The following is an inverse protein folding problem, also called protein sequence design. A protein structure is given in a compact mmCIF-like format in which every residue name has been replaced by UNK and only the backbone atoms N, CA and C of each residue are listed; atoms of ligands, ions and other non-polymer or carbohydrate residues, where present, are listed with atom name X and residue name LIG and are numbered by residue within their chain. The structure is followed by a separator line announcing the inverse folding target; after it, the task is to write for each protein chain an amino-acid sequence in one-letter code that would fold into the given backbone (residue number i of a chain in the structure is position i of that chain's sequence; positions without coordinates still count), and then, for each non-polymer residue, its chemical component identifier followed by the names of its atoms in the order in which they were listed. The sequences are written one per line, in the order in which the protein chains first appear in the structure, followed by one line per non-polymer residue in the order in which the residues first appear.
data_IF_012071074691
#
_entry.id   IF_012071074691
#
_cell.length_a   1.000
_cell.length_b   1.000
_cell.length_c   1.000
_cell.angle_alpha   90.00
_cell.angle_beta   90.00
_cell.angle_gamma   90.00
#
_symmetry.space_group_name_H-M   'P 1'
#
loop_
_entity.id
_entity.type
_entity.pdbx_description
1 polymer ?
#
# COMPACT_ATOMS: atom_id res chain seq x y z
N UNK A 1 86.12 -52.45 18.87
CA UNK A 1 84.61 -53.07 18.65
C UNK A 1 83.76 -52.01 18.32
N UNK A 2 83.89 -51.52 17.31
CA UNK A 2 82.81 -50.58 16.86
C UNK A 2 81.05 -50.77 16.64
N UNK A 3 80.63 -50.32 17.18
CA UNK A 3 79.28 -50.64 16.96
C UNK A 3 78.69 -49.10 16.61
N UNK A 4 77.89 -49.40 15.18
CA UNK A 4 76.89 -48.69 14.35
C UNK A 4 75.88 -48.45 14.13
N UNK A 5 74.90 -47.27 14.68
CA UNK A 5 73.74 -47.34 14.53
C UNK A 5 72.85 -47.48 13.39
N UNK A 6 72.05 -47.93 13.13
CA UNK A 6 71.51 -48.38 11.88
C UNK A 6 70.25 -47.16 11.69
N UNK A 7 70.34 -46.31 10.74
CA UNK A 7 69.24 -45.01 10.48
C UNK A 7 68.38 -45.74 10.28
N UNK A 8 66.83 -45.77 10.52
CA UNK A 8 65.54 -46.31 10.51
C UNK A 8 65.34 -45.25 9.70
N UNK A 9 64.81 -45.35 7.50
CA UNK A 9 64.18 -44.26 7.41
C UNK A 9 62.74 -44.39 7.38
N UNK A 10 62.14 -43.78 7.75
CA UNK A 10 60.64 -44.27 8.17
C UNK A 10 60.10 -42.97 6.50
N UNK A 11 59.62 -43.84 5.40
CA UNK A 11 59.27 -43.34 4.65
C UNK A 11 58.17 -43.00 4.84
N UNK A 12 57.53 -41.69 5.01
CA UNK A 12 56.48 -40.77 5.30
C UNK A 12 55.63 -40.65 3.59
N UNK A 13 55.03 -41.68 3.00
CA UNK A 13 54.26 -41.25 1.83
C UNK A 13 52.89 -40.32 2.15
N UNK A 14 52.97 -38.95 1.69
CA UNK A 14 52.11 -38.30 1.98
C UNK A 14 51.21 -38.89 0.41
N UNK A 15 50.17 -39.43 0.56
CA UNK A 15 49.38 -39.95 -0.45
C UNK A 15 48.74 -38.45 -0.72
N UNK A 16 49.07 -37.91 -1.89
CA UNK A 16 48.29 -36.66 -2.90
C UNK A 16 46.95 -37.08 -3.26
N UNK A 17 46.27 -36.80 -2.26
CA UNK A 17 44.69 -37.30 -2.55
C UNK A 17 44.45 -36.16 -3.88
N UNK A 18 44.37 -36.90 -4.91
CA UNK A 18 43.88 -35.87 -6.46
C UNK A 18 42.33 -35.33 -5.83
N UNK A 19 42.80 -34.12 -6.05
CA UNK A 19 41.25 -33.12 -6.01
C UNK A 19 40.01 -34.09 -6.84
N UNK A 20 39.01 -34.75 -6.23
CA UNK A 20 37.53 -35.26 -6.75
C UNK A 20 37.11 -34.19 -7.91
N UNK A 21 36.13 -34.24 -8.74
CA UNK A 21 35.98 -34.40 -9.48
C UNK A 21 34.96 -32.71 -9.00
N UNK A 22 34.90 -31.48 -9.31
CA UNK A 22 34.46 -30.23 -8.77
C UNK A 22 32.71 -30.65 -8.68
N UNK A 23 32.09 -30.85 -7.71
CA UNK A 23 30.99 -31.31 -7.31
C UNK A 23 30.09 -30.06 -8.35
N UNK A 24 29.18 -30.96 -8.92
CA UNK A 24 28.52 -29.54 -9.65
C UNK A 24 27.45 -28.23 -8.79
N UNK A 25 27.47 -27.17 -9.05
CA UNK A 25 27.50 -26.14 -7.98
C UNK A 25 25.87 -26.14 -7.78
N UNK A 26 25.46 -26.23 -6.66
CA UNK A 26 24.17 -26.16 -5.93
C UNK A 26 23.26 -24.99 -6.67
N UNK A 27 21.73 -25.06 -7.03
CA UNK A 27 21.16 -24.09 -7.99
C UNK A 27 21.37 -23.03 -7.33
N UNK A 28 21.66 -22.86 -5.76
CA UNK A 28 21.91 -21.59 -5.03
C UNK A 28 23.06 -20.65 -5.54
N UNK A 29 24.09 -21.57 -5.51
CA UNK A 29 25.39 -21.03 -6.10
C UNK A 29 24.91 -20.47 -7.51
N UNK A 30 24.72 -21.06 -8.32
CA UNK A 30 24.30 -20.47 -9.44
C UNK A 30 23.15 -19.28 -9.70
N UNK A 31 22.92 -19.24 -9.02
CA UNK A 31 21.10 -18.14 -8.43
C UNK A 31 21.81 -16.77 -8.23
N UNK A 32 22.47 -17.19 -6.97
CA UNK A 32 22.89 -16.04 -6.26
C UNK A 32 23.61 -14.52 -6.82
N UNK A 33 24.61 -14.88 -7.83
CA UNK A 33 24.93 -13.87 -8.37
C UNK A 33 23.75 -12.69 -9.34
N UNK A 34 22.74 -13.70 -9.80
CA UNK A 34 21.62 -12.86 -10.57
C UNK A 34 20.82 -11.98 -9.30
N UNK A 35 20.69 -12.90 -8.37
CA UNK A 35 19.88 -12.01 -7.09
C UNK A 35 20.71 -11.17 -6.53
N UNK A 36 21.76 -10.87 -6.22
CA UNK A 36 22.63 -9.85 -5.95
C UNK A 36 22.85 -9.10 -6.81
N UNK A 37 22.71 -9.27 -8.50
CA UNK A 37 22.82 -8.50 -9.53
C UNK A 37 21.30 -7.11 -9.21
N UNK A 38 20.12 -8.34 -9.46
CA UNK A 38 19.01 -7.81 -9.42
C UNK A 38 18.92 -6.87 -8.17
N UNK A 39 19.15 -7.46 -7.15
CA UNK A 39 18.67 -6.36 -5.98
C UNK A 39 19.50 -4.89 -5.73
N UNK A 40 21.08 -5.42 -6.43
CA UNK A 40 21.70 -4.01 -6.38
C UNK A 40 21.21 -2.90 -7.46
N UNK A 41 20.95 -3.48 -8.70
CA UNK A 41 20.92 -2.88 -10.11
C UNK A 41 19.18 -2.05 -9.53
N UNK A 42 18.15 -3.05 -9.13
CA UNK A 42 16.66 -2.37 -8.83
C UNK A 42 17.23 -1.37 -7.29
N UNK A 43 18.17 -1.94 -6.40
CA UNK A 43 17.83 -0.42 -5.36
C UNK A 43 19.18 0.52 -5.73
N UNK A 44 19.49 0.84 -6.81
CA UNK A 44 19.84 1.81 -7.46
C UNK A 44 19.19 2.48 -8.02
N UNK A 45 18.39 1.92 -9.29
CA UNK A 45 17.41 2.31 -10.62
C UNK A 45 16.05 3.23 -9.69
N UNK A 46 15.48 2.42 -8.70
CA UNK A 46 13.72 1.96 -8.03
C UNK A 46 14.02 2.83 -6.35
N UNK A 47 15.34 3.33 -5.85
CA UNK A 47 15.50 3.53 -4.32
C UNK A 47 15.00 5.03 -4.74
N UNK A 48 15.29 6.38 -6.23
CA UNK A 48 14.82 7.66 -5.74
C UNK A 48 13.18 7.59 -5.60
N UNK A 49 12.52 6.99 -6.71
CA UNK A 49 11.54 6.64 -6.33
C UNK A 49 10.82 6.36 -4.88
N UNK A 50 11.59 5.25 -4.15
CA UNK A 50 10.99 4.79 -3.16
C UNK A 50 11.55 5.78 -1.64
N UNK A 51 12.77 6.52 -2.25
CA UNK A 51 12.97 7.56 -1.15
C UNK A 51 11.80 8.61 -0.93
N UNK A 52 11.22 9.29 -2.49
CA UNK A 52 10.08 9.75 -2.46
C UNK A 52 9.05 9.59 -2.08
N UNK A 53 8.24 8.16 -2.62
CA UNK A 53 7.07 7.51 -1.87
C UNK A 53 7.97 7.26 -0.38
N UNK A 54 8.29 7.50 0.64
CA UNK A 54 9.00 6.88 1.84
C UNK A 54 8.92 8.59 2.54
N UNK A 55 9.45 9.42 2.10
CA UNK A 55 9.07 10.61 2.64
C UNK A 55 7.56 11.59 2.59
N UNK A 56 7.03 11.30 1.54
CA UNK A 56 5.99 11.38 1.05
C UNK A 56 4.62 10.58 2.04
N UNK A 57 4.99 9.41 2.26
CA UNK A 57 4.22 8.65 3.04
C UNK A 57 4.60 8.75 4.55
N UNK A 58 5.87 9.13 4.91
CA UNK A 58 6.32 10.12 6.68
C UNK A 58 5.19 11.08 6.92
N UNK A 59 5.19 12.17 6.06
CA UNK A 59 4.30 13.19 6.19
C UNK A 59 2.86 12.69 6.25
N UNK A 60 2.47 11.66 5.07
CA UNK A 60 0.93 11.30 5.74
C UNK A 60 0.78 10.38 6.75
N UNK A 61 1.69 10.13 7.54
CA UNK A 61 1.40 9.21 8.77
C UNK A 61 0.69 10.12 9.81
N UNK A 62 1.56 11.45 9.88
CA UNK A 62 1.33 12.78 10.85
C UNK A 62 0.13 13.15 10.16
N UNK A 63 -0.55 13.43 9.35
CA UNK A 63 -1.11 14.16 9.06
C UNK A 63 -2.73 13.55 9.10
N UNK A 64 -2.95 12.79 10.19
CA UNK A 64 -4.08 13.22 11.24
C UNK A 64 -4.23 13.70 12.16
N UNK A 65 -3.47 13.99 12.99
CA UNK A 65 -2.99 14.98 13.70
C UNK A 65 -2.67 16.32 13.24
N UNK A 66 -1.85 16.63 11.98
CA UNK A 66 -2.06 17.62 11.63
C UNK A 66 -3.25 18.52 11.41
N UNK A 67 -4.22 17.85 10.83
CA UNK A 67 -5.67 18.08 10.25
C UNK A 67 -6.35 18.24 11.73
N UNK A 68 -6.39 17.54 12.81
CA UNK A 68 -6.94 17.86 14.33
C UNK A 68 -6.62 18.86 14.79
N UNK A 69 -5.59 19.83 14.17
CA UNK A 69 -4.79 20.56 14.93
C UNK A 69 -5.09 22.01 14.03
N UNK A 70 -4.67 21.82 12.39
CA UNK A 70 -5.09 22.83 12.22
C UNK A 70 -6.67 23.35 11.56
N UNK A 71 -7.64 22.10 11.86
CA UNK A 71 -9.08 22.26 10.95
C UNK A 71 -9.89 22.40 12.78
N UNK A 72 -8.99 22.68 13.95
CA UNK A 72 -9.58 22.61 14.92
C UNK A 72 -10.87 23.15 15.62
N UNK A 73 -11.19 24.62 14.77
CA UNK A 73 -12.71 25.44 14.67
C UNK A 73 -13.89 24.73 14.28
N UNK A 74 -13.19 24.37 13.46
CA UNK A 74 -14.36 23.81 12.33
C UNK A 74 -14.48 22.09 13.03
N UNK A 75 -13.83 21.67 13.45
CA UNK A 75 -14.13 20.44 14.18
C UNK A 75 -14.99 20.59 15.29
N UNK A 76 -14.60 20.78 16.31
CA UNK A 76 -15.03 21.12 18.03
C UNK A 76 -15.22 21.94 18.02
N UNK A 77 -16.63 22.12 19.03
CA UNK A 77 -17.76 22.91 19.85
C UNK A 77 -17.56 22.52 21.21
N UNK A 78 -17.98 23.80 22.13
CA UNK A 78 -18.05 23.17 23.30
C UNK A 78 -19.45 22.27 23.88
N UNK A 79 -19.23 21.35 24.11
CA UNK A 79 -20.60 20.50 24.13
C UNK A 79 -21.77 21.28 25.22
N UNK A 80 -23.20 20.94 24.16
CA UNK A 80 -24.26 22.08 24.76
C UNK A 80 -25.06 20.80 25.54
N UNK A 81 -25.96 21.34 25.81
CA UNK A 81 -27.47 20.63 26.44
C UNK A 81 -27.92 19.23 26.14
N UNK A 82 -28.04 19.42 24.81
CA UNK A 82 -28.94 18.92 23.54
C UNK A 82 -28.48 18.73 22.37
N UNK A 83 -28.44 17.92 21.72
CA UNK A 83 -28.28 17.72 20.00
C UNK A 83 -29.87 18.48 19.09
N UNK A 84 -30.01 18.93 18.14
CA UNK A 84 -30.51 19.50 17.52
C UNK A 84 -30.41 18.13 16.43
N UNK A 85 -32.21 18.11 16.37
CA UNK A 85 -32.09 16.76 14.96
C UNK A 85 -31.43 17.36 13.77
N UNK A 86 -30.89 16.11 13.15
CA UNK A 86 -29.95 15.75 12.31
C UNK A 86 -30.87 16.76 11.04
N UNK A 87 -32.17 16.90 11.01
CA UNK A 87 -32.50 17.54 9.73
C UNK A 87 -32.72 18.99 9.83
N UNK A 88 -32.86 19.85 10.94
CA UNK A 88 -32.12 20.92 11.24
C UNK A 88 -30.89 21.35 11.27
N UNK A 89 -30.03 20.52 11.61
CA UNK A 89 -28.36 20.90 11.25
C UNK A 89 -28.50 20.60 9.62
N UNK A 90 -28.82 19.79 8.54
CA UNK A 90 -29.26 19.98 7.29
C UNK A 90 -29.32 21.15 6.86
N UNK A 91 -30.71 21.76 7.05
CA UNK A 91 -31.29 23.07 6.65
C UNK A 91 -30.62 23.94 6.98
N UNK A 92 -29.87 24.39 8.61
CA UNK A 92 -28.53 25.28 8.31
C UNK A 92 -27.66 25.44 7.33
N UNK A 93 -27.25 24.06 7.29
CA UNK A 93 -26.25 24.03 5.73
C UNK A 93 -26.54 24.08 4.64
N UNK A 94 -27.83 24.26 4.47
CA UNK A 94 -28.16 24.19 2.57
C UNK A 94 -28.98 25.98 2.90
N UNK A 95 -29.29 26.32 3.97
CA UNK A 95 -29.67 27.82 4.06
C UNK A 95 -28.29 28.84 3.48
N UNK A 96 -26.98 28.10 4.26
CA UNK A 96 -25.90 29.12 3.73
C UNK A 96 -25.23 28.59 2.59
N UNK A 97 -25.54 27.02 1.67
CA UNK A 97 -25.02 26.86 0.21
C UNK A 97 -25.93 26.58 -0.18
N UNK A 98 -26.96 27.52 -0.81
CA UNK A 98 -28.16 26.87 -1.56
C UNK A 98 -27.99 26.31 -2.89
N UNK A 99 -27.02 26.20 -3.24
CA UNK A 99 -26.18 25.94 -4.71
C UNK A 99 -25.90 25.06 -4.50
N UNK A 100 -25.57 24.25 -3.59
CA UNK A 100 -25.31 22.79 -3.66
C UNK A 100 -26.16 21.74 -3.06
N UNK A 101 -25.99 20.54 -3.46
CA UNK A 101 -26.88 19.79 -3.46
C UNK A 101 -26.26 18.50 -2.02
N UNK A 102 -27.35 18.51 -1.55
CA UNK A 102 -26.56 17.40 -0.43
C UNK A 102 -26.34 15.79 -0.52
N UNK A 103 -25.00 15.33 -0.47
CA UNK A 103 -24.66 14.11 -1.15
C UNK A 103 -24.78 13.02 0.10
N UNK A 104 -24.49 13.70 0.90
CA UNK A 104 -23.95 13.07 2.17
C UNK A 104 -23.85 13.69 3.60
N UNK A 105 -24.65 12.86 4.86
CA UNK A 105 -24.38 13.37 6.14
C UNK A 105 -24.22 12.63 7.02
N UNK A 106 -23.07 13.32 8.03
CA UNK A 106 -22.29 12.94 8.97
C UNK A 106 -22.25 13.17 10.14
N UNK A 107 -23.42 12.55 10.88
CA UNK A 107 -24.06 13.20 12.00
C UNK A 107 -22.68 13.58 13.29
N UNK A 108 -22.92 14.69 14.02
CA UNK A 108 -21.89 14.33 15.03
C UNK A 108 -21.51 12.74 16.14
N UNK A 109 -20.04 12.60 15.58
CA UNK A 109 -19.51 11.38 15.96
C UNK A 109 -19.82 11.10 17.44
N UNK A 110 -19.24 11.85 18.45
CA UNK A 110 -19.43 11.93 19.66
C UNK A 110 -19.23 13.49 20.25
N UNK A 111 -19.87 13.90 21.50
CA UNK A 111 -19.62 15.06 21.96
C UNK A 111 -18.48 16.02 21.80
N UNK A 112 -18.90 16.70 21.35
CA UNK A 112 -18.23 18.18 20.91
C UNK A 112 -17.64 18.18 19.81
N UNK A 113 -18.13 17.36 18.87
CA UNK A 113 -17.93 17.04 17.59
C UNK A 113 -18.81 17.78 17.04
N UNK A 114 -18.81 18.52 15.42
CA UNK A 114 -19.41 18.76 14.72
C UNK A 114 -19.84 17.80 13.84
N UNK A 115 -21.03 18.08 13.16
CA UNK A 115 -21.50 17.52 12.01
C UNK A 115 -21.56 17.68 11.10
N UNK A 116 -21.26 17.28 9.83
CA UNK A 116 -20.75 17.56 8.72
C UNK A 116 -21.76 17.02 7.66
N UNK A 117 -21.85 18.29 7.07
CA UNK A 117 -23.05 18.48 5.63
C UNK A 117 -22.27 18.21 4.24
N UNK A 118 -22.32 17.18 3.52
CA UNK A 118 -21.38 17.10 2.47
C UNK A 118 -22.22 17.61 1.00
N UNK A 119 -21.82 18.50 0.64
CA UNK A 119 -22.40 18.99 -0.55
C UNK A 119 -21.78 18.95 -1.94
N UNK A 120 -22.93 18.51 -3.23
CA UNK A 120 -21.90 18.34 -4.37
C UNK A 120 -22.29 19.11 -5.27
N UNK A 121 -21.89 19.20 -6.45
CA UNK A 121 -21.98 20.60 -7.41
C UNK A 121 -22.11 22.14 -6.63
N UNK A 122 -21.63 22.51 -5.91
CA UNK A 122 -21.01 23.76 -5.13
C UNK A 122 -19.60 24.12 -6.88
N UNK A 123 -20.17 25.68 -7.10
CA UNK A 123 -19.35 26.12 -7.58
C UNK A 123 -18.03 26.31 -7.11
N UNK A 124 -17.06 26.47 -7.99
CA UNK A 124 -15.24 26.61 -7.47
C UNK A 124 -14.77 25.42 -6.67
N UNK A 125 -15.93 24.25 -6.50
CA UNK A 125 -15.33 23.58 -5.89
C UNK A 125 -14.72 21.99 -6.72
N UNK A 126 -13.75 21.43 -6.77
CA UNK A 126 -13.29 20.23 -7.49
C UNK A 126 -14.31 19.66 -7.87
N UNK A 127 -14.86 18.89 -9.11
CA UNK A 127 -15.99 17.56 -9.19
C UNK A 127 -15.59 16.58 -8.84
N UNK A 128 -14.36 16.17 -8.07
CA UNK A 128 -13.72 14.92 -7.23
C UNK A 128 -13.97 15.02 -5.89
N UNK A 129 -14.31 16.13 -5.52
CA UNK A 129 -14.72 16.48 -3.95
C UNK A 129 -16.03 16.89 -3.44
N UNK A 130 -16.28 16.62 -2.29
CA UNK A 130 -17.40 17.63 -1.90
C UNK A 130 -17.01 18.76 -0.96
N UNK A 131 -18.28 19.46 -0.56
CA UNK A 131 -17.60 20.96 -0.05
C UNK A 131 -18.22 20.46 1.80
N UNK A 132 -17.28 20.28 2.58
CA UNK A 132 -18.08 19.43 4.21
C UNK A 132 -18.14 20.84 4.55
N UNK A 133 -19.71 20.96 5.04
CA UNK A 133 -20.11 22.31 5.25
C UNK A 133 -20.31 21.59 6.86
N UNK A 134 -19.36 22.21 8.00
CA UNK A 134 -19.32 21.92 9.96
C UNK A 134 -20.45 22.83 10.26
N UNK A 135 -21.39 21.90 11.02
CA UNK A 135 -22.44 22.42 11.79
C UNK A 135 -22.11 22.07 13.13
N UNK A 136 -22.85 23.60 14.07
CA UNK A 136 -22.44 22.77 15.71
C UNK A 136 -23.87 22.07 16.15
N UNK A 137 -23.60 20.99 16.27
CA UNK A 137 -25.11 19.89 16.85
C UNK A 137 -25.68 20.87 17.55
N UNK A 138 -25.50 21.44 18.68
CA UNK A 138 -26.07 22.11 19.87
C UNK A 138 -26.95 23.64 19.31
N UNK A 139 -26.51 24.12 18.31
CA UNK A 139 -27.42 25.40 18.36
C UNK A 139 -27.46 25.36 16.34
N UNK A 140 -27.15 24.71 15.83
CA UNK A 140 -27.42 24.64 14.19
C UNK A 140 -26.43 25.77 13.58
N UNK A 141 -25.35 26.49 14.12
CA UNK A 141 -24.34 27.73 14.12
C UNK A 141 -23.26 26.40 13.25
N UNK A 142 -22.85 27.69 11.61
CA UNK A 142 -22.02 27.07 10.97
C UNK A 142 -20.50 27.18 11.56
N UNK A 143 -19.68 26.16 11.78
CA UNK A 143 -18.34 26.84 12.32
C UNK A 143 -17.29 27.13 11.24
N UNK A 144 -17.72 26.06 9.69
CA UNK A 144 -16.63 26.87 8.58
C UNK A 144 -17.08 25.53 7.54
N UNK A 145 -16.46 25.79 6.12
CA UNK A 145 -17.10 25.11 5.29
C UNK A 145 -15.78 24.78 4.29
N UNK A 146 -15.37 23.10 4.27
CA UNK A 146 -13.93 23.09 3.90
C UNK A 146 -14.12 21.75 2.71
N UNK A 147 -13.23 22.29 1.83
CA UNK A 147 -13.09 20.78 0.30
C UNK A 147 -12.72 19.00 1.43
N UNK A 148 -13.85 18.42 0.69
CA UNK A 148 -13.38 17.02 1.34
C UNK A 148 -12.95 15.97 0.44
N UNK A 149 -11.99 15.61 0.23
CA UNK A 149 -11.93 14.28 -0.60
C UNK A 149 -12.02 12.83 -0.27
N UNK A 150 -12.84 12.07 -0.95
CA UNK A 150 -12.63 10.55 -0.60
C UNK A 150 -13.48 10.34 0.62
N UNK A 151 -13.98 8.79 0.80
CA UNK A 151 -14.81 8.09 1.81
C UNK A 151 -14.31 8.47 3.17
N UNK A 152 -12.44 8.36 3.12
CA UNK A 152 -11.68 9.20 4.34
C UNK A 152 -11.93 10.20 5.01
N UNK A 153 -12.63 10.80 3.80
CA UNK A 153 -13.11 12.83 4.90
C UNK A 153 -12.17 13.33 4.87
N UNK A 154 -10.79 13.34 3.52
CA UNK A 154 -9.62 14.26 3.86
C UNK A 154 -10.24 15.41 3.47
N UNK A 155 -9.74 16.56 4.63
CA UNK A 155 -9.74 17.63 4.53
C UNK A 155 -8.41 18.08 3.69
N UNK A 156 -8.54 19.62 3.40
CA UNK A 156 -7.64 20.14 2.46
C UNK A 156 -5.94 19.86 2.75
N UNK A 157 -5.73 20.09 3.70
CA UNK A 157 -4.34 19.35 4.38
C UNK A 157 -4.03 17.95 3.83
N UNK A 158 -5.09 16.70 4.50
CA UNK A 158 -4.29 15.79 4.20
C UNK A 158 -4.86 15.55 2.86
N UNK A 159 -5.80 16.00 1.96
CA UNK A 159 -6.02 16.03 0.69
C UNK A 159 -5.05 15.85 0.44
N UNK A 160 -4.27 16.79 -0.17
CA UNK A 160 -3.24 17.67 -0.38
C UNK A 160 -2.02 16.56 -0.37
N UNK A 161 -1.58 15.88 0.96
CA UNK A 161 -0.54 15.01 1.11
C UNK A 161 -1.03 13.98 0.63
N UNK A 162 -2.42 13.57 0.56
CA UNK A 162 -2.78 12.49 -0.17
C UNK A 162 -2.21 12.32 -1.46
N UNK A 163 -2.60 13.15 -2.77
CA UNK A 163 -2.26 13.23 -3.15
C UNK A 163 -0.74 13.55 -3.81
N UNK A 164 0.08 14.09 -2.96
CA UNK A 164 1.51 13.97 -2.95
C UNK A 164 2.19 12.47 -2.79
N UNK A 165 1.06 11.69 -1.80
CA UNK A 165 1.70 10.57 -1.84
C UNK A 165 1.53 9.76 -2.91
N UNK A 166 -0.12 9.54 -3.22
CA UNK A 166 -0.17 9.19 -4.32
C UNK A 166 0.23 9.22 -5.48
N UNK A 167 0.22 10.53 -6.19
CA UNK A 167 0.81 11.19 -8.00
C UNK A 167 1.49 11.89 -7.77
N UNK A 168 2.23 12.48 -6.64
CA UNK A 168 3.36 13.67 -6.34
C UNK A 168 2.20 15.06 -7.15
N UNK A 169 0.85 15.17 -7.68
CA UNK A 169 0.21 16.42 -8.07
C UNK A 169 0.79 16.17 -9.35
N UNK A 170 0.64 15.04 -9.92
CA UNK A 170 1.12 14.45 -11.73
C UNK A 170 -0.13 13.54 -12.22
N UNK A 171 -0.82 13.69 -11.71
CA UNK A 171 -1.96 12.54 -12.19
C UNK A 171 -1.65 11.43 -12.56
N UNK A 172 -1.80 10.89 -13.78
CA UNK A 172 -1.81 9.48 -14.52
C UNK A 172 -0.40 9.38 -14.25
N UNK A 173 0.51 10.30 -14.69
CA UNK A 173 2.17 10.19 -14.69
C UNK A 173 2.28 9.74 -13.42
N UNK A 174 1.99 10.15 -12.49
CA UNK A 174 2.47 10.61 -11.29
C UNK A 174 2.31 8.93 -10.83
N UNK A 175 1.11 8.81 -10.23
CA UNK A 175 0.05 7.35 -10.42
C UNK A 175 1.36 5.94 -10.83
N UNK A 176 1.52 6.30 -12.32
CA UNK A 176 2.38 4.97 -12.81
C UNK A 176 4.00 5.12 -11.97
N UNK A 177 4.19 6.28 -11.77
CA UNK A 177 5.70 6.45 -11.09
C UNK A 177 5.46 5.85 -9.28
N UNK A 178 4.36 6.04 -8.82
CA UNK A 178 4.22 5.62 -7.63
C UNK A 178 3.95 3.70 -7.21
N UNK A 179 2.98 3.21 -8.67
CA UNK A 179 2.58 2.00 -8.72
C UNK A 179 4.26 0.76 -9.03
N UNK A 180 5.23 1.76 -9.95
CA UNK A 180 6.01 1.56 -10.38
C UNK A 180 7.26 0.49 -8.94
N UNK A 181 7.32 1.94 -8.02
CA UNK A 181 8.05 1.86 -6.72
C UNK A 181 7.54 1.13 -5.95
N UNK A 182 6.49 1.15 -5.43
CA UNK A 182 5.82 0.36 -5.12
C UNK A 182 6.03 -1.39 -5.94
N UNK A 183 5.88 -1.66 -6.19
CA UNK A 183 5.48 -2.78 -6.85
C UNK A 183 7.02 -3.40 -6.90
N UNK A 184 8.39 -2.63 -7.53
CA UNK A 184 9.88 -3.23 -7.32
C UNK A 184 10.27 -3.34 -5.65
N UNK A 185 9.62 -2.92 -4.70
CA UNK A 185 9.73 -2.90 -3.09
C UNK A 185 9.76 -4.29 -3.18
N UNK A 186 8.99 -5.40 -3.70
CA UNK A 186 9.25 -6.64 -3.26
C UNK A 186 10.32 -7.60 -3.76
N UNK A 187 10.90 -6.95 -5.04
CA UNK A 187 11.94 -7.67 -5.96
C UNK A 187 13.26 -7.52 -4.47
N UNK A 188 13.42 -5.83 -4.11
CA UNK A 188 14.21 -5.77 -3.60
C UNK A 188 14.31 -6.09 -1.73
N UNK A 189 13.21 -5.99 -1.27
CA UNK A 189 12.76 -6.41 -0.07
C UNK A 189 13.15 -8.08 -0.04
N UNK A 190 12.51 -8.77 -1.27
CA UNK A 190 12.95 -10.33 -1.03
C UNK A 190 14.22 -10.65 -1.77
N UNK A 191 14.58 -10.01 -2.31
CA UNK A 191 16.41 -10.14 -2.69
C UNK A 191 17.48 -10.21 -1.57
N UNK A 192 16.82 -8.78 -0.81
CA UNK A 192 17.83 -8.23 0.37
C UNK A 192 17.60 -10.03 1.18
N UNK A 193 15.96 -10.22 2.16
CA UNK A 193 16.22 -11.27 2.56
C UNK A 193 16.94 -12.57 2.10
N UNK A 194 16.68 -13.00 0.80
CA UNK A 194 17.16 -14.19 0.27
C UNK A 194 18.90 -13.96 0.30
N UNK A 195 19.22 -13.25 0.07
CA UNK A 195 21.12 -12.71 0.31
C UNK A 195 21.56 -12.58 1.87
N UNK A 196 20.19 -11.93 2.55
CA UNK A 196 20.55 -12.42 4.08
C UNK A 196 20.97 -13.93 4.56
N UNK A 197 19.65 -14.55 4.06
CA UNK A 197 19.94 -15.52 4.53
C UNK A 197 20.92 -16.50 4.29
N UNK A 198 21.18 -16.63 2.88
CA UNK A 198 22.37 -16.92 1.98
C UNK A 198 23.76 -16.43 2.67
N UNK A 199 23.94 -15.58 3.63
CA UNK A 199 25.12 -15.11 4.19
C UNK A 199 25.32 -15.70 6.06
N UNK A 200 24.04 -16.26 6.54
CA UNK A 200 24.19 -16.11 8.28
C UNK A 200 25.44 -17.43 8.51
N UNK A 201 25.71 -18.09 7.88
CA UNK A 201 27.22 -18.36 8.27
C UNK A 201 28.47 -17.75 8.15
N UNK A 202 28.26 -17.04 7.62
CA UNK A 202 29.62 -16.23 7.61
C UNK A 202 29.53 -14.70 8.88
N UNK A 203 28.33 -14.99 9.30
CA UNK A 203 27.74 -13.50 9.90
C UNK A 203 28.58 -13.50 11.54
N UNK A 204 28.67 -14.76 12.16
CA UNK A 204 29.49 -15.17 13.27
C UNK A 204 30.95 -13.84 13.69
N UNK A 205 31.67 -13.77 12.16
CA UNK A 205 32.78 -13.15 12.35
C UNK A 205 32.41 -11.59 12.26
N UNK A 206 31.41 -10.88 12.50
CA UNK A 206 31.25 -9.66 12.24
C UNK A 206 31.41 -8.61 13.32
N UNK A 207 31.39 -9.46 14.33
CA UNK A 207 31.67 -8.28 16.02
C UNK A 207 32.90 -7.83 16.02
N UNK A 208 33.36 -6.12 15.90
CA UNK A 208 33.77 -5.07 15.73
C UNK A 208 34.60 -4.87 14.21
N UNK A 209 33.43 -5.52 13.29
CA UNK A 209 33.35 -4.87 11.86
C UNK A 209 33.69 -3.12 11.96
N UNK A 210 34.24 -2.61 10.97
CA UNK A 210 34.39 -1.12 11.13
C UNK A 210 34.45 -0.43 9.70
N UNK A 211 34.16 -0.05 8.69
CA UNK A 211 33.74 0.36 7.71
C UNK A 211 33.12 -0.05 6.53
N UNK A 212 33.31 -0.02 5.37
CA UNK A 212 31.80 -1.16 4.72
C UNK A 212 31.36 -2.16 5.43
N UNK A 213 31.78 -3.58 6.29
CA UNK A 213 31.65 -4.16 6.59
C UNK A 213 30.51 -3.84 7.75
N UNK A 214 30.67 -2.66 8.32
CA UNK A 214 29.92 -2.20 9.50
C UNK A 214 28.63 -1.84 8.57
N UNK A 215 28.58 -1.14 7.68
CA UNK A 215 27.32 -0.43 6.78
C UNK A 215 26.71 -1.55 6.19
N UNK A 216 27.36 -2.94 5.50
CA UNK A 216 26.24 -3.52 5.25
C UNK A 216 25.55 -4.73 5.75
N UNK A 217 26.20 -4.89 7.46
CA UNK A 217 25.54 -5.22 8.81
C UNK A 217 24.17 -4.64 8.79
N UNK A 218 24.66 -2.89 9.20
CA UNK A 218 22.85 -2.51 9.59
C UNK A 218 22.24 -2.59 8.42
N UNK A 219 22.66 -2.51 7.15
CA UNK A 219 21.29 -2.37 5.97
C UNK A 219 21.11 -3.80 5.94
N UNK A 220 21.62 -4.86 6.41
CA UNK A 220 20.72 -6.29 6.43
C UNK A 220 20.04 -6.19 7.88
N UNK A 221 20.81 -5.90 9.09
CA UNK A 221 19.57 -5.39 9.97
C UNK A 221 18.31 -4.96 9.99
N UNK A 222 18.78 -3.88 9.50
CA UNK A 222 17.39 -3.23 9.40
C UNK A 222 16.61 -3.46 8.44
N UNK A 223 17.20 -3.93 7.45
CA UNK A 223 16.13 -4.59 6.01
C UNK A 223 15.50 -5.94 6.92
N UNK A 224 15.78 -6.74 7.43
CA UNK A 224 15.59 -8.05 8.16
C UNK A 224 14.41 -7.23 9.14
N UNK A 225 14.21 -6.69 9.90
CA UNK A 225 13.48 -6.35 10.75
C UNK A 225 11.90 -5.33 10.31
N UNK A 226 12.56 -4.57 8.85
CA UNK A 226 11.99 -3.66 8.70
C UNK A 226 11.07 -4.46 6.94
N UNK A 227 11.22 -5.85 6.91
CA UNK A 227 10.94 -6.89 5.58
C UNK A 227 9.58 -7.10 5.77
N UNK A 228 8.96 -7.23 6.77
CA UNK A 228 7.60 -7.72 6.57
C UNK A 228 6.40 -6.96 6.49
N UNK A 229 6.93 -5.37 7.00
CA UNK A 229 6.03 -4.26 7.55
C UNK A 229 6.12 -3.42 5.72
N UNK A 230 7.44 -3.59 4.96
CA UNK A 230 7.58 -3.20 3.43
C UNK A 230 6.92 -4.07 2.22
N UNK A 231 7.10 -5.26 3.14
CA UNK A 231 5.94 -6.54 2.08
C UNK A 231 4.43 -5.74 2.55
N UNK A 232 3.94 -5.70 3.43
CA UNK A 232 2.15 -5.48 3.70
C UNK A 232 2.31 -3.49 3.22
N UNK A 233 3.30 -2.84 3.39
CA UNK A 233 3.03 -1.29 2.80
C UNK A 233 2.93 -1.98 0.80
N UNK A 234 3.72 -2.85 0.49
CA UNK A 234 3.72 -2.72 -0.97
C UNK A 234 2.17 -3.56 -1.27
N UNK A 235 2.07 -4.45 -0.63
CA UNK A 235 1.13 -5.00 -1.02
C UNK A 235 -0.06 -4.34 -0.73
N UNK A 236 -0.82 -3.83 0.21
CA UNK A 236 -1.69 -2.67 0.55
C UNK A 236 -1.94 -1.52 -0.21
N UNK A 237 -0.86 -0.56 -0.69
CA UNK A 237 -0.34 0.08 -1.42
C UNK A 237 -0.57 -0.39 -3.16
N UNK A 238 -0.63 -1.47 -3.38
CA UNK A 238 -0.58 -2.02 -5.15
C UNK A 238 -2.06 -2.33 -5.05
N UNK A 239 -3.02 -2.36 -3.98
CA UNK A 239 -4.38 -2.50 -4.30
C UNK A 239 -5.14 -1.12 -4.77
N UNK A 240 -4.28 0.24 -4.81
CA UNK A 240 -5.09 1.31 -5.11
C UNK A 240 -4.09 1.67 -6.44
N UNK A 241 -3.33 0.40 -6.90
CA UNK A 241 -2.52 1.15 -7.87
C UNK A 241 -3.19 1.26 -9.43
N UNK A 242 -2.79 1.59 -10.53
CA UNK A 242 -3.52 1.42 -11.59
C UNK A 242 -3.65 0.40 -12.46
N UNK A 243 -2.62 -0.37 -12.74
CA UNK A 243 -2.68 -2.31 -12.98
C UNK A 243 -2.73 -3.21 -12.19
N UNK A 244 -1.75 -3.17 -10.89
CA UNK A 244 -2.10 -4.20 -9.98
C UNK A 244 -2.83 -3.64 -9.74
N UNK A 245 -3.95 -3.27 -9.05
CA UNK A 245 -5.14 -3.04 -8.42
C UNK A 245 -6.45 -3.45 -9.07
N UNK A 246 -6.45 -2.89 -10.68
CA UNK A 246 -7.04 -3.49 -11.35
C UNK A 246 -7.56 -5.17 -11.22
N UNK A 247 -6.04 -5.89 -11.24
CA UNK A 247 -5.76 -7.05 -11.35
C UNK A 247 -6.22 -7.75 -9.97
N UNK A 248 -6.13 -6.83 -8.86
CA UNK A 248 -6.80 -7.56 -7.85
C UNK A 248 -8.08 -7.55 -7.88
N UNK A 249 -8.61 -6.42 -8.06
CA UNK A 249 -10.13 -6.34 -7.94
C UNK A 249 -10.99 -7.43 -9.26
N UNK A 250 -10.26 -7.45 -10.49
CA UNK A 250 -10.75 -8.23 -11.16
C UNK A 250 -10.74 -10.03 -10.79
N UNK A 251 -10.10 -10.15 -10.13
CA UNK A 251 -9.80 -11.72 -9.31
C UNK A 251 -10.23 -11.59 -7.78
N UNK A 252 -10.74 -10.43 -7.78
CA UNK A 252 -11.59 -10.57 -6.20
C UNK A 252 -13.05 -10.77 -7.10
N UNK A 253 -13.34 -10.32 -8.09
CA UNK A 253 -14.74 -9.95 -9.05
C UNK A 253 -14.70 -11.82 -9.48
N UNK A 254 -13.88 -12.45 -9.60
CA UNK A 254 -13.71 -13.76 -10.33
C UNK A 254 -13.62 -15.03 -9.05
N UNK A 255 -13.54 -14.48 -7.52
CA UNK A 255 -13.70 -15.62 -6.88
C UNK A 255 -14.93 -15.31 -5.71
N UNK A 256 -15.86 -13.96 -6.37
CA UNK A 256 -16.81 -13.66 -5.63
C UNK A 256 -16.54 -13.34 -4.09
N UNK A 257 -15.58 -12.17 -3.88
CA UNK A 257 -14.69 -12.06 -2.70
C UNK A 257 -14.74 -10.10 -2.99
N UNK A 258 -16.10 -9.54 -3.65
CA UNK A 258 -16.29 -8.35 -3.76
C UNK A 258 -16.68 -8.01 -2.17
N UNK A 259 -16.62 -6.40 -2.24
CA UNK A 259 -17.82 -5.39 -0.83
C UNK A 259 -18.60 -5.61 -1.45
N UNK A 260 -19.73 -6.14 -0.13
CA UNK A 260 -21.48 -6.07 -0.35
C UNK A 260 -21.35 -4.85 0.07
N UNK A 261 -22.64 -4.56 -1.16
CA UNK A 261 -23.68 -3.33 -0.69
C UNK A 261 -24.65 -3.57 -0.51
N UNK A 262 -25.21 -2.38 0.66
CA UNK A 262 -27.12 -2.78 0.48
C UNK A 262 -27.56 -2.53 -0.85
N UNK A 263 -28.56 -3.41 -0.88
CA UNK A 263 -29.55 -3.07 -2.22
C UNK A 263 -29.99 -1.51 -2.03
N UNK A 264 -30.53 -0.97 -3.12
CA UNK A 264 -31.04 0.55 -2.60
C UNK A 264 -32.36 1.01 -3.64
N UNK A 265 -32.68 -0.31 -4.66
CA UNK A 265 -33.90 -0.59 -5.51
C UNK A 265 -35.04 -0.41 -4.54
N UNK A 266 -35.74 -0.16 -4.61
CA UNK A 266 -37.35 0.30 -3.55
C UNK A 266 -38.36 -1.43 -4.15
N UNK A 267 -38.01 -1.58 -5.58
CA UNK A 267 -38.97 -2.24 -6.80
C UNK A 267 -38.04 -3.71 -6.05
N UNK A 268 -38.55 -4.96 -5.97
CA UNK A 268 -38.45 -6.26 -6.33
C UNK A 268 -37.11 -6.92 -7.32
N UNK A 269 -36.38 -6.40 -7.61
CA UNK A 269 -35.68 -7.05 -8.70
C UNK A 269 -34.87 -6.70 -9.55
N UNK A 270 -34.00 -6.39 -9.56
CA UNK A 270 -32.24 -5.39 -9.99
C UNK A 270 -31.16 -5.36 -9.95
N UNK A 271 -30.62 -6.71 -9.86
CA UNK A 271 -29.06 -6.84 -9.95
C UNK A 271 -28.25 -5.83 -10.75
N UNK A 272 -27.54 -4.77 -10.18
CA UNK A 272 -26.66 -3.66 -10.87
C UNK A 272 -26.72 -2.35 -10.74
N UNK A 273 -26.31 -1.85 -9.87
CA UNK A 273 -25.56 -0.61 -9.48
C UNK A 273 -23.86 -0.49 -8.48
N UNK A 274 -23.14 -1.07 -9.43
CA UNK A 274 -22.02 -0.67 -9.20
C UNK A 274 -21.89 1.14 -9.85
N UNK A 275 -21.58 2.05 -9.54
CA UNK A 275 -21.10 3.47 -10.30
C UNK A 275 -22.44 4.29 -10.43
N UNK A 276 -22.75 4.65 -9.68
CA UNK A 276 -24.00 5.50 -9.72
C UNK A 276 -23.33 6.87 -9.38
N UNK A 277 -23.35 7.54 -10.82
CA UNK A 277 -22.90 9.27 -10.48
C UNK A 277 -24.00 9.89 -9.61
N UNK A 278 -23.66 10.92 -9.02
CA UNK A 278 -24.64 11.65 -8.61
C UNK A 278 -26.00 12.25 -9.27
N UNK A 279 -27.33 11.31 -9.25
CA UNK A 279 -27.78 12.09 -10.31
C UNK A 279 -28.51 13.34 -9.94
N UNK A 280 -28.74 14.57 -10.85
CA UNK A 280 -29.12 16.03 -10.85
C UNK A 280 -30.25 15.80 -10.45
N UNK A 281 -30.60 16.74 -9.05
CA UNK A 281 -31.61 17.23 -8.32
C UNK A 281 -32.74 17.73 -8.86
N UNK A 282 -34.09 17.09 -8.99
CA UNK A 282 -35.20 17.38 -8.83
C UNK A 282 -36.91 16.85 -8.52
N UNK A 283 -35.99 16.05 -7.12
CA UNK A 283 -36.80 15.81 -6.69
C UNK A 283 -36.93 16.50 -5.25
N UNK A 284 -37.81 17.68 -4.84
CA UNK A 284 -38.20 18.45 -3.78
C UNK A 284 -37.77 17.44 -2.14
N UNK A 285 -37.28 18.09 -1.55
CA UNK A 285 -37.49 17.03 -0.40
C UNK A 285 -38.54 17.45 0.75
N UNK A 286 -39.76 16.99 0.83
CA UNK A 286 -41.39 16.89 1.18
C UNK A 286 -41.87 15.65 1.47
N UNK A 287 -42.01 14.79 0.83
CA UNK A 287 -42.48 13.74 0.65
C UNK A 287 -42.06 12.47 1.29
N UNK A 288 -41.26 12.29 2.60
CA UNK A 288 -41.24 10.83 3.29
C UNK A 288 -40.80 11.00 5.02
N UNK A 289 -40.12 10.11 5.59
CA UNK A 289 -39.64 10.03 6.40
C UNK A 289 -39.18 10.85 7.02
N UNK A 290 -37.99 11.84 6.45
CA UNK A 290 -36.99 12.76 6.99
C UNK A 290 -35.91 11.79 7.46
N UNK A 291 -34.68 12.66 7.38
CA UNK A 291 -33.29 12.37 7.97
C UNK A 291 -33.14 11.70 9.63
N UNK A 292 -34.23 12.20 10.22
CA UNK A 292 -33.87 12.33 11.65
C UNK A 292 -34.73 10.55 12.14
N UNK A 293 -35.87 9.98 11.24
CA UNK A 293 -36.72 9.12 11.28
C UNK A 293 -35.78 7.97 10.15
N UNK A 294 -35.05 8.08 9.32
CA UNK A 294 -33.56 7.37 8.91
C UNK A 294 -32.90 7.04 9.72
N UNK A 295 -32.42 8.16 10.59
CA UNK A 295 -31.06 7.70 11.24
C UNK A 295 -31.52 6.56 12.76
N UNK A 296 -33.13 7.20 13.23
CA UNK A 296 -33.57 6.20 13.82
C UNK A 296 -34.06 5.20 13.70
N UNK A 297 -33.99 4.73 12.83
CA UNK A 297 -34.23 2.91 11.83
C UNK A 297 -33.15 2.86 12.20
N UNK A 298 -31.62 2.94 11.56
CA UNK A 298 -30.58 2.73 11.54
C UNK A 298 -29.80 2.59 12.73
N UNK A 299 -30.57 3.14 13.98
CA UNK A 299 -29.85 2.87 15.41
C UNK A 299 -30.90 1.53 15.98
N UNK A 300 -32.09 1.12 15.14
CA UNK A 300 -32.81 0.41 15.47
C UNK A 300 -32.28 -1.06 15.17
N UNK A 301 -31.13 -0.81 14.06
CA UNK A 301 -30.66 -1.75 13.52
C UNK A 301 -29.13 -2.18 14.00
N UNK A 302 -28.88 -1.26 15.61
CA UNK A 302 -27.95 -1.39 16.28
C UNK A 302 -26.54 -0.65 14.87
N UNK A 303 -26.69 0.05 14.43
CA UNK A 303 -25.84 1.03 14.39
C UNK A 303 -25.40 1.93 14.82
N UNK A 304 -24.05 1.96 15.29
CA UNK A 304 -23.58 3.20 16.24
C UNK A 304 -23.20 3.81 15.22
N UNK A 305 -22.72 5.21 15.84
CA UNK A 305 -21.31 6.47 15.11
C UNK A 305 -20.01 6.20 15.43
N UNK A 306 -19.40 6.16 14.30
CA UNK A 306 -19.23 7.34 13.72
C UNK A 306 -20.51 6.71 12.17
N UNK A 307 -21.62 7.36 11.61
CA UNK A 307 -22.03 7.00 10.53
C UNK A 307 -21.81 7.90 9.36
N UNK A 308 -22.69 7.66 8.37
CA UNK A 308 -23.15 8.40 7.15
C UNK A 308 -24.02 7.78 6.35
N UNK A 309 -25.23 8.82 6.45
CA UNK A 309 -26.10 8.88 5.67
C UNK A 309 -26.52 9.55 4.45
N UNK A 310 -26.58 8.59 3.37
CA UNK A 310 -26.38 8.91 1.83
C UNK A 310 -28.24 9.21 1.34
N UNK A 311 -28.14 10.19 1.21
CA UNK A 311 -29.90 10.60 0.47
C UNK A 311 -29.90 9.76 -0.60
N UNK A 312 -31.45 9.09 -0.57
CA UNK A 312 -31.72 8.43 -2.01
C UNK A 312 -31.45 9.21 -3.57
N UNK A 313 -30.80 9.05 -4.70
CA UNK A 313 -30.57 9.20 -5.35
C UNK A 313 -31.72 9.35 -6.47
N UNK A 314 -32.67 8.85 -6.70
CA UNK A 314 -34.06 9.10 -7.10
C UNK A 314 -35.38 8.80 -6.38
N UNK A 315 -36.47 8.77 -6.48
CA UNK A 315 -37.38 8.40 -6.31
C UNK A 315 -37.58 7.04 -5.74
N UNK A 316 -37.03 6.33 -6.71
CA UNK A 316 -37.21 4.95 -6.87
C UNK A 316 -36.26 3.91 -5.73
N UNK A 317 -34.96 4.67 -5.23
CA UNK A 317 -33.63 4.43 -4.12
C UNK A 317 -34.23 5.00 -2.95
N UNK A 318 -33.21 4.00 -2.21
CA UNK A 318 -33.68 3.78 -0.51
C UNK A 318 -32.56 4.91 -0.26
N UNK A 319 -32.67 5.56 1.30
CA UNK A 319 -31.49 5.97 1.74
C UNK A 319 -30.65 5.06 1.82
N UNK A 320 -29.46 4.99 2.20
CA UNK A 320 -28.40 4.15 2.63
C UNK A 320 -27.68 5.00 4.13
N UNK A 321 -27.91 4.41 5.05
CA UNK A 321 -26.83 4.75 6.40
C UNK A 321 -25.67 3.20 6.59
N UNK A 322 -24.82 4.04 6.29
CA UNK A 322 -23.31 2.95 6.61
C UNK A 322 -22.88 3.56 8.17
N UNK A 323 -22.00 2.59 8.15
CA UNK A 323 -20.70 3.05 9.94
C UNK A 323 -19.74 2.95 8.97
N UNK A 324 -18.74 4.71 9.40
CA UNK A 324 -18.10 4.83 9.06
C UNK A 324 -16.23 4.64 9.71
N UNK A 325 -16.47 3.58 10.57
CA UNK A 325 -15.15 3.49 11.48
C UNK A 325 -14.31 2.69 10.98
N UNK A 326 -13.39 3.77 10.68
CA UNK A 326 -11.89 2.62 10.47
C UNK A 326 -10.53 2.26 11.12
N UNK A 327 -11.16 2.88 12.54
CA UNK A 327 -10.34 2.64 13.65
C UNK A 327 -10.55 0.46 14.03
N UNK A 328 -10.34 -0.03 14.94
CA UNK A 328 -10.23 -1.54 15.51
C UNK A 328 -10.96 -0.90 16.16
N UNK A 329 -12.00 -1.91 16.75
CA UNK A 329 -12.74 -2.73 16.12
C UNK A 329 -13.35 -1.97 14.96
N UNK A 330 -13.25 -2.62 13.62
CA UNK A 330 -13.65 -1.63 12.02
C UNK A 330 -15.35 -1.85 12.45
N UNK A 331 -15.99 -1.05 12.28
CA UNK A 331 -17.72 -1.00 11.86
C UNK A 331 -17.66 -0.38 10.55
N UNK A 332 -18.51 -1.25 9.91
CA UNK A 332 -19.12 -1.39 8.64
C UNK A 332 -20.28 -1.37 7.92
N UNK A 333 -21.12 -2.25 8.78
CA UNK A 333 -22.23 -2.23 8.82
C UNK A 333 -23.48 -1.35 7.90
N UNK A 334 -24.22 -1.65 7.02
CA UNK A 334 -25.10 -0.41 6.38
C UNK A 334 -26.46 -1.14 6.10
N UNK A 335 -27.62 -0.50 6.05
CA UNK A 335 -28.87 -0.04 5.84
C UNK A 335 -29.32 0.73 5.07
N UNK A 336 -30.07 0.05 3.97
CA UNK A 336 -31.52 0.95 3.41
C UNK A 336 -32.21 0.94 3.65
N UNK A 337 -32.98 2.62 3.73
CA UNK A 337 -34.10 2.73 4.82
C UNK A 337 -35.34 3.09 3.47
N UNK A 338 -36.71 2.73 3.17
CA UNK A 338 -37.29 3.28 2.25
C UNK A 338 -37.53 5.05 2.94
N UNK A 339 -37.52 5.73 2.14
CA UNK A 339 -38.14 6.93 2.46
C UNK A 339 -39.30 7.41 2.28
N UNK A 340 -40.52 6.52 2.28
CA UNK A 340 -41.65 6.75 2.16
C UNK A 340 -42.21 5.82 3.26
N UNK A 341 -41.63 4.79 4.09
CA UNK A 341 -42.36 4.29 4.72
C UNK A 341 -41.26 4.12 6.31
N UNK A 342 -40.06 4.66 5.95
CA UNK A 342 -38.87 4.74 7.03
C UNK A 342 -38.42 2.95 7.57
N UNK A 343 -39.28 2.02 6.65
CA UNK A 343 -38.58 0.31 6.90
C UNK A 343 -37.26 0.02 6.43
N UNK A 344 -36.59 -0.52 6.91
CA UNK A 344 -35.38 -0.81 6.33
C UNK A 344 -35.54 -2.12 5.74
N UNK A 345 -35.06 -2.03 4.40
CA UNK A 345 -35.11 -3.53 3.16
C UNK A 345 -34.18 -3.82 2.64
N UNK A 346 -32.65 -3.41 3.39
CA UNK A 346 -32.13 -4.58 3.50
C UNK A 346 -30.52 -4.53 4.17
N UNK A 347 -30.16 -5.00 4.79
CA UNK A 347 -28.73 -4.71 6.01
C UNK A 347 -27.52 -5.82 5.35
N UNK A 348 -26.45 -5.28 4.83
CA UNK A 348 -25.28 -5.55 5.00
C UNK A 348 -24.36 -5.59 6.39
N UNK A 349 -24.14 -6.73 7.39
CA UNK A 349 -23.02 -6.61 8.23
C UNK A 349 -21.71 -6.89 7.89
N UNK A 350 -20.68 -5.79 8.63
CA UNK A 350 -19.49 -6.42 8.13
C UNK A 350 -18.84 -7.77 8.79
N UNK A 351 -19.86 -8.36 9.43
CA UNK A 351 -19.54 -9.83 9.97
C UNK A 351 -19.59 -10.53 9.05
N UNK A 352 -20.37 -10.51 7.77
CA UNK A 352 -20.54 -11.26 7.16
C UNK A 352 -20.15 -10.88 5.19
N UNK A 353 -18.78 -10.12 5.73
CA UNK A 353 -17.97 -9.74 4.44
C UNK A 353 -16.65 -11.06 3.92
N UNK A 354 -16.81 -11.14 2.86
CA UNK A 354 -15.53 -12.26 2.56
C UNK A 354 -14.88 -12.10 2.98
N UNK A 355 -13.92 -13.01 3.09
CA UNK A 355 -12.08 -12.82 3.57
C UNK A 355 -11.20 -12.01 2.92
N UNK A 356 -11.76 -11.77 1.61
CA UNK A 356 -9.93 -10.70 0.84
C UNK A 356 -11.11 -9.04 1.08
N UNK A 357 -12.19 -9.34 1.09
CA UNK A 357 -12.93 -7.82 0.87
C UNK A 357 -12.97 -7.15 2.76
N UNK A 358 -12.73 -7.76 3.64
CA UNK A 358 -12.24 -7.71 5.16
C UNK A 358 -10.94 -7.71 4.71
N UNK A 359 -10.09 -7.96 4.72
CA UNK A 359 -8.52 -8.39 4.72
C UNK A 359 -8.08 -7.14 3.30
N UNK A 360 -8.88 -6.35 2.33
CA UNK A 360 -8.33 -5.31 1.63
C UNK A 360 -9.25 -4.01 2.14
N UNK A 361 -10.35 -4.26 3.33
CA UNK A 361 -10.15 -3.13 4.24
C UNK A 361 -9.25 -2.84 5.40
N UNK A 362 -8.96 -4.02 5.95
CA UNK A 362 -7.98 -3.49 6.95
C UNK A 362 -6.43 -3.29 6.44
N UNK A 363 -6.31 -4.12 5.52
CA UNK A 363 -5.07 -3.30 4.66
C UNK A 363 -5.08 -2.07 4.21
N UNK A 364 -5.38 -1.72 3.85
CA UNK A 364 -6.21 -0.29 3.34
C UNK A 364 -6.09 0.83 4.66
N UNK A 365 -6.70 0.65 5.73
CA UNK A 365 -6.89 1.13 6.94
C UNK A 365 -5.42 0.97 7.53
N UNK A 366 -5.21 -0.06 7.55
CA UNK A 366 -3.40 0.05 8.47
C UNK A 366 -2.64 0.42 7.73
N UNK A 367 -2.45 0.70 6.00
CA UNK A 367 -1.41 1.55 5.10
C UNK A 367 -1.97 2.86 5.57
N UNK A 368 -2.73 3.34 5.76
CA UNK A 368 -3.37 4.68 5.81
C UNK A 368 -3.02 5.72 7.61
N UNK A 369 -2.96 4.58 8.52
CA UNK A 369 -2.67 4.85 9.61
C UNK A 369 -3.87 4.59 10.25
N UNK A 370 -4.74 4.78 9.54
CA UNK A 370 -6.25 4.62 10.83
C UNK A 370 -6.94 3.36 11.64
N UNK A 371 -6.42 2.14 11.27
CA UNK A 371 -6.75 0.96 11.84
C UNK A 371 -6.02 0.58 13.35
N UNK A 372 -5.40 0.87 13.82
CA UNK A 372 -5.02 1.03 15.26
C UNK A 372 -4.53 2.49 15.87
N UNK A 373 -5.18 3.56 15.04
CA UNK A 373 -4.49 4.93 15.74
C UNK A 373 -3.06 5.17 15.40
N UNK A 374 -3.09 5.96 16.73
CA UNK A 374 -1.14 6.37 16.66
C UNK A 374 -0.39 5.81 16.82
N UNK A 375 -0.81 4.05 17.51
CA UNK A 375 -0.06 3.21 17.13
C UNK A 375 0.57 2.65 16.17
N UNK A 376 -0.54 2.36 14.98
CA UNK A 376 -0.42 2.60 13.58
C UNK A 376 0.58 3.34 12.87
N UNK A 377 0.64 4.53 13.26
CA UNK A 377 1.18 5.99 12.46
C UNK A 377 2.85 5.61 12.74
N UNK A 378 2.71 5.56 14.52
CA UNK A 378 4.04 5.37 14.98
C UNK A 378 4.93 4.42 14.17
N UNK A 379 4.25 3.00 13.54
CA UNK A 379 4.79 1.77 13.12
C UNK A 379 5.06 2.34 11.72
N UNK A 380 3.90 3.22 10.93
CA UNK A 380 4.80 3.67 9.57
C UNK A 380 5.54 4.35 9.34
N UNK A 381 5.50 5.31 10.52
CA UNK A 381 6.51 6.50 10.90
C UNK A 381 8.29 5.24 10.77
N UNK A 382 8.09 4.80 11.68
CA UNK A 382 9.17 3.51 11.92
C UNK A 382 9.78 3.19 10.63
N UNK A 383 8.52 2.58 9.71
CA UNK A 383 9.19 1.52 8.31
C UNK A 383 9.17 3.06 7.46
N UNK A 384 8.91 3.70 7.34
CA UNK A 384 9.18 4.61 6.23
C UNK A 384 10.72 5.17 6.70
N UNK A 385 11.02 5.34 8.04
CA UNK A 385 12.56 5.86 8.16
C UNK A 385 13.34 4.92 8.44
N UNK A 386 12.94 3.72 8.63
CA UNK A 386 14.03 2.58 7.95
C UNK A 386 14.05 2.27 6.60
N UNK A 387 13.05 2.49 5.87
CA UNK A 387 13.57 2.29 4.50
C UNK A 387 14.24 3.57 3.74
N UNK A 388 13.92 4.78 4.51
CA UNK A 388 15.36 6.22 4.03
C UNK A 388 16.19 5.61 4.75
N UNK A 389 16.99 5.13 5.64
CA UNK A 389 17.83 4.56 5.97
C UNK A 389 18.72 3.53 5.09
N UNK A 390 17.83 2.53 4.62
CA UNK A 390 18.17 1.23 4.20
C UNK A 390 18.43 1.88 2.80
N UNK A 391 17.97 3.12 2.24
CA UNK A 391 18.31 3.87 0.97
C UNK A 391 19.53 4.33 1.38
N UNK A 392 19.63 5.08 2.24
CA UNK A 392 20.52 5.59 2.50
C UNK A 392 21.98 5.11 2.63
N UNK A 393 21.79 3.82 2.96
CA UNK A 393 23.30 2.94 3.17
C UNK A 393 23.49 2.03 2.25
N UNK A 394 22.45 1.52 1.07
CA UNK A 394 22.51 1.26 0.20
C UNK A 394 23.33 2.26 -0.98
N UNK A 395 22.81 3.44 -0.86
CA UNK A 395 23.83 4.59 -1.48
C UNK A 395 25.09 4.66 -1.07
N UNK A 396 25.09 5.10 0.25
CA UNK A 396 26.67 4.92 0.71
C UNK A 396 27.45 3.43 0.47
N UNK A 397 27.20 2.80 0.18
CA UNK A 397 27.54 1.43 -0.10
C UNK A 397 28.44 1.14 -1.62
N UNK A 398 27.45 1.97 -2.53
CA UNK A 398 27.62 1.81 -3.60
C UNK A 398 28.82 3.00 -3.92
N UNK A 399 28.65 3.75 -3.24
CA UNK A 399 29.56 5.30 -3.43
C UNK A 399 31.11 4.91 -2.97
N UNK A 400 30.91 4.30 -1.50
CA UNK A 400 32.44 3.21 -1.49
C UNK A 400 33.27 2.53 -2.40
N UNK A 401 32.09 1.87 -3.38
CA UNK A 401 32.53 0.96 -4.47
C UNK A 401 33.06 1.99 -5.48
N UNK A 402 32.74 2.44 -6.29
CA UNK A 402 33.11 3.40 -6.93
C UNK A 402 34.19 3.51 -7.52
N UNK A 403 35.02 4.21 -6.55
CA UNK A 403 36.57 5.06 -6.22
C UNK A 403 37.21 4.48 -7.96
N UNK A 404 36.64 4.62 -9.00
CA UNK A 404 37.22 4.26 -10.40
C UNK A 404 36.59 4.00 -11.58
N UNK A 405 35.22 4.55 -11.42
CA UNK A 405 34.05 4.30 -12.60
C UNK A 405 32.60 4.75 -12.06
N UNK A 406 31.57 5.39 -13.02
CA UNK A 406 30.70 5.76 -12.37
C UNK A 406 29.43 5.08 -12.02
N UNK A 407 29.80 3.87 -11.96
CA UNK A 407 29.02 2.52 -11.61
C UNK A 407 29.43 1.58 -10.67
N UNK A 408 30.85 1.72 -10.34
CA UNK A 408 31.62 0.88 -9.76
C UNK A 408 31.99 -0.70 -10.97
N UNK A 409 33.07 -1.48 -10.11
CA UNK A 409 33.09 -2.96 -10.59
C UNK A 409 31.76 -3.66 -10.95
N UNK A 410 31.64 -4.17 -12.17
CA UNK A 410 30.27 -5.00 -12.74
C UNK A 410 30.25 -5.83 -11.59
N UNK A 411 29.04 -6.59 -11.26
CA UNK A 411 28.52 -7.69 -10.21
C UNK A 411 28.62 -8.89 -11.32
N UNK A 412 29.70 -9.47 -10.47
CA UNK A 412 29.81 -11.00 -11.49
C UNK A 412 28.62 -11.64 -11.82
N UNK A 413 28.43 -12.20 -12.93
CA UNK A 413 27.54 -12.69 -13.77
C UNK A 413 27.56 -14.36 -13.44
N UNK A 414 26.20 -14.53 -12.93
CA UNK A 414 26.08 -16.17 -12.80
C UNK A 414 26.16 -16.86 -13.83
N UNK A 415 25.82 -17.95 -13.96
CA UNK A 415 25.71 -19.03 -15.11
C UNK A 415 24.23 -19.83 -14.87
N UNK A 416 23.70 -19.36 -15.56
CA UNK A 416 22.03 -19.60 -15.28
C UNK A 416 22.24 -20.49 -16.19
N UNK A 417 22.61 -20.64 -17.09
CA UNK A 417 22.84 -22.52 -18.07
C UNK A 417 22.95 -23.50 -16.87
N UNK A 418 23.76 -23.44 -15.73
CA UNK A 418 23.87 -24.29 -14.40
C UNK A 418 22.52 -24.56 -13.83
N UNK A 419 21.56 -23.74 -13.86
CA UNK A 419 20.81 -23.69 -13.07
C UNK A 419 19.89 -24.96 -13.70
N UNK A 420 19.32 -26.09 -12.71
CA UNK A 420 18.56 -27.46 -13.02
C UNK A 420 17.27 -26.77 -13.70
N UNK A 421 16.98 -27.57 -15.09
CA UNK A 421 15.34 -27.05 -15.29
C UNK A 421 14.36 -26.95 -14.83
N UNK A 422 14.53 -27.80 -13.81
CA UNK A 422 13.21 -27.93 -12.84
C UNK A 422 13.25 -26.93 -11.74
N UNK A 423 14.55 -26.09 -11.24
CA UNK A 423 14.20 -24.95 -10.40
C UNK A 423 13.89 -23.60 -11.56
N UNK A 424 14.49 -23.66 -13.09
CA UNK A 424 14.26 -22.45 -13.65
C UNK A 424 13.01 -22.35 -14.32
N UNK A 425 12.62 -23.70 -14.66
CA UNK A 425 11.26 -23.71 -15.52
C UNK A 425 9.99 -23.10 -14.15
N UNK A 426 9.82 -23.43 -13.38
CA UNK A 426 8.83 -23.07 -12.60
C UNK A 426 9.24 -21.44 -12.21
N UNK A 427 10.23 -21.47 -12.24
CA UNK A 427 11.01 -19.75 -11.81
C UNK A 427 10.26 -18.52 -12.43
N UNK A 428 10.58 -18.98 -13.93
CA UNK A 428 10.15 -18.75 -14.85
C UNK A 428 8.81 -17.90 -15.01
N UNK A 429 7.76 -19.58 -15.24
CA UNK A 429 6.34 -19.19 -15.10
C UNK A 429 6.11 -18.70 -13.53
N UNK A 430 5.98 -18.40 -12.71
CA UNK A 430 6.51 -17.71 -11.57
C UNK A 430 6.34 -15.96 -12.04
N UNK A 431 7.45 -16.37 -12.21
CA UNK A 431 8.24 -14.44 -12.96
C UNK A 431 7.14 -14.06 -14.02
N UNK A 432 6.68 -14.89 -14.91
CA UNK A 432 5.84 -14.76 -15.80
C UNK A 432 4.26 -14.33 -15.45
N UNK A 433 4.16 -15.27 -14.69
CA UNK A 433 2.36 -14.68 -13.90
C UNK A 433 2.72 -13.48 -12.84
N UNK A 434 2.97 -13.27 -12.47
CA UNK A 434 3.59 -12.49 -11.57
C UNK A 434 3.61 -10.53 -12.50
N UNK A 435 4.29 -10.85 -13.40
CA UNK A 435 4.40 -9.69 -14.51
C UNK A 435 3.27 -9.85 -15.24
N UNK A 436 2.69 -10.47 -15.35
CA UNK A 436 1.50 -10.13 -16.25
C UNK A 436 0.32 -9.52 -15.09
N UNK A 437 -0.13 -9.48 -13.79
CA UNK A 437 -1.08 -9.08 -13.11
C UNK A 437 0.06 -7.88 -12.87
N UNK A 438 1.02 -7.67 -12.75
CA UNK A 438 1.59 -6.46 -11.94
C UNK A 438 2.57 -5.98 -13.33
N UNK A 439 2.30 -5.23 -14.33
CA UNK A 439 3.22 -5.19 -15.26
C UNK A 439 4.33 -4.24 -15.49
N UNK A 440 3.78 -3.22 -14.39
CA UNK A 440 5.18 -2.59 -14.01
C UNK A 440 6.79 -2.96 -13.30
N UNK A 441 6.09 -4.02 -12.79
CA UNK A 441 7.20 -5.28 -12.13
C UNK A 441 7.70 -5.78 -13.57
N UNK A 442 6.58 -6.46 -14.15
CA UNK A 442 6.87 -7.70 -15.11
C UNK A 442 7.89 -7.04 -16.57
N UNK A 443 7.32 -6.07 -16.85
CA UNK A 443 8.06 -5.39 -18.47
C UNK A 443 9.32 -5.19 -17.77
N UNK A 444 9.64 -3.95 -16.94
CA UNK A 444 11.39 -3.84 -16.70
C UNK A 444 11.70 -4.99 -16.12
N UNK A 445 11.46 -6.13 -15.22
CA UNK A 445 12.16 -7.17 -15.10
C UNK A 445 12.75 -7.89 -16.46
N UNK A 446 11.24 -8.18 -17.44
CA UNK A 446 12.02 -8.79 -18.81
C UNK A 446 13.05 -8.42 -19.79
N UNK A 447 12.98 -6.87 -19.53
CA UNK A 447 14.22 -6.34 -20.65
C UNK A 447 15.40 -6.68 -19.89
N UNK A 448 15.40 -6.29 -17.85
CA UNK A 448 16.65 -6.96 -17.51
C UNK A 448 17.24 -8.07 -17.36
N UNK A 449 16.22 -8.96 -17.65
CA UNK A 449 16.61 -10.36 -17.77
C UNK A 449 16.87 -10.56 -19.32
N UNK A 450 16.67 -9.77 -20.01
CA UNK A 450 17.14 -9.95 -21.68
C UNK A 450 18.18 -9.78 -21.95
N UNK A 451 18.58 -8.27 -21.45
CA UNK A 451 20.16 -7.87 -21.19
C UNK A 451 20.53 -8.89 -20.63
N UNK A 452 20.75 -8.74 -19.57
CA UNK A 452 21.26 -9.94 -18.82
C UNK A 452 21.96 -11.25 -19.48
N UNK A 453 21.27 -12.01 -19.45
CA UNK A 453 21.48 -12.99 -20.74
C UNK A 453 22.18 -12.75 -22.20
N UNK A 454 21.78 -11.51 -22.63
CA UNK A 454 22.81 -11.09 -24.18
C UNK A 454 23.87 -10.56 -23.67
N UNK A 455 23.97 -10.08 -22.75
CA UNK A 455 25.47 -9.38 -22.21
C UNK A 455 26.42 -10.68 -21.41
N UNK A 456 25.90 -11.44 -21.22
CA UNK A 456 26.39 -12.62 -20.60
C UNK A 456 26.93 -13.64 -21.59
N UNK A 457 25.91 -13.97 -22.54
CA UNK A 457 26.58 -14.90 -23.82
C UNK A 457 27.59 -14.09 -24.60
N UNK A 458 27.52 -12.53 -25.42
CA UNK A 458 28.69 -11.72 -25.63
C UNK A 458 30.09 -12.00 -24.78
N UNK A 459 30.51 -12.13 -23.36
CA UNK A 459 31.04 -12.23 -22.52
C UNK A 459 31.29 -12.92 -22.71
N UNK A 460 30.85 -14.32 -22.85
CA UNK A 460 30.88 -15.80 -23.10
C UNK A 460 31.77 -16.17 -24.42
N UNK A 461 31.45 -15.62 -25.15
CA UNK A 461 32.04 -16.01 -26.65
C UNK A 461 32.96 -15.42 -26.82
N UNK A 462 33.10 -14.02 -26.31
CA UNK A 462 34.65 -13.10 -26.69
C UNK A 462 35.59 -13.91 -25.47
N UNK A 463 35.17 -14.50 -24.39
CA UNK A 463 36.48 -15.34 -23.47
C UNK A 463 36.91 -16.57 -24.70
N UNK A 464 35.88 -17.09 -25.31
CA UNK A 464 36.29 -18.64 -25.82
C UNK A 464 37.23 -18.33 -27.35
N UNK A 465 37.28 -16.97 -28.09
CA UNK A 465 37.92 -16.46 -29.10
C UNK A 465 39.54 -16.15 -28.56
N UNK A 466 39.43 -16.11 -27.13
CA UNK A 466 40.70 -15.58 -26.47
C UNK A 466 41.64 -16.29 -26.03
N UNK A 467 41.02 -17.98 -26.03
CA UNK A 467 41.37 -18.93 -25.58
C UNK A 467 42.31 -20.02 -26.71
N UNK A 468 41.63 -19.41 -28.58
CA UNK A 468 41.78 -20.41 -29.12
C UNK A 468 43.84 -20.20 -29.24
N UNK A 469 44.41 -21.18 -29.28
CA UNK A 469 45.88 -21.02 -29.13
C UNK A 469 46.17 -20.84 -30.85
N UNK A 470 46.76 -19.60 -31.32
CA UNK A 470 47.53 -19.61 -32.97
C UNK A 470 48.06 -20.57 -33.01
N UNK A 471 47.38 -21.77 -33.88
CA UNK A 471 48.28 -22.82 -34.62
C UNK A 471 49.17 -22.38 -35.70
#
# INVERSE_FOLDING_TARGET
MSVEPAVRASGDARETREPGPPGTPTAWAALRPLVLRLHFYAGVLIAPFLLVAAMTGLLYAGSYQAETIVYADELRVPVGASELPVSRQVEAAREAHPEGTVSAVRPSPEDGATTRVLLSGVPGVNPDHTLAVFVNPYNGELTGSLEQYGSSGALPLRTWIDEFHRDLHLGQTGRLYSELAASWLWVIAGGGLVLWFGRRRARRKVRGATGRRRTLSLHGTVGVWAAAGLFLLSATGLTWSTYAGRSVSDLREAVGQTTPVVSTGIEPGGEHAEHSRPAAPDSAPGEGVGLDAVLEAARAERLTNPVEIVPPADASSAYVVRQIQRSWPEKQDAVAVDPGTGEVTDVVRFADYPLLAKLSRWGIDAHTGALFGLANQLVLIALTAALIVLIALGYRMWWRRGRGSAFGRPMPRGAWQKVPPHVLVPLMAAVAVVGYFVPLLGIPLAVFLAVDIVLGEVAHRRGRRTCTPAG
#
